data_IF_800852611189
#
_entry.id   IF_800852611189
#
_cell.length_a   1.000
_cell.length_b   1.000
_cell.length_c   1.000
_cell.angle_alpha   90.00
_cell.angle_beta   90.00
_cell.angle_gamma   90.00
#
_symmetry.space_group_name_H-M   'P 1'
#
loop_
_entity.id
_entity.type
_entity.pdbx_description
1 polymer ?
#
# COMPACT_ATOMS: atom_id res chain seq x y z
N UNK A 1 -22.46 -24.18 16.67
CA UNK A 1 -20.70 -23.19 17.30
C UNK A 1 -20.31 -22.65 15.95
N UNK A 2 -20.67 -21.41 16.15
CA UNK A 2 -19.93 -20.49 14.95
C UNK A 2 -18.22 -20.33 15.56
N UNK A 3 -17.46 -20.55 15.45
CA UNK A 3 -16.31 -19.96 16.11
C UNK A 3 -15.95 -18.90 15.51
N UNK A 4 -16.53 -17.48 15.79
CA UNK A 4 -16.05 -16.26 15.76
C UNK A 4 -14.38 -15.69 15.66
N UNK A 5 -13.87 -16.10 14.77
CA UNK A 5 -12.19 -15.69 14.85
C UNK A 5 -12.38 -14.39 15.49
N UNK A 6 -11.98 -13.75 16.54
CA UNK A 6 -11.86 -12.52 16.91
C UNK A 6 -10.53 -11.79 15.74
N UNK A 7 -10.90 -10.67 15.11
CA UNK A 7 -9.63 -9.71 14.14
C UNK A 7 -9.09 -9.15 15.69
N UNK A 8 -7.77 -9.07 15.56
CA UNK A 8 -7.14 -7.98 16.16
C UNK A 8 -6.04 -6.88 15.71
N UNK A 9 -6.91 -5.58 15.74
CA UNK A 9 -6.24 -4.63 15.18
C UNK A 9 -5.17 -4.28 15.60
N UNK A 10 -3.82 -3.73 15.68
CA UNK A 10 -2.84 -3.02 16.40
C UNK A 10 -3.41 -1.78 16.68
N UNK A 11 -4.37 -1.06 15.80
CA UNK A 11 -4.55 0.50 15.89
C UNK A 11 -5.82 0.20 17.02
N UNK A 12 -6.71 -0.55 16.79
CA UNK A 12 -8.09 -0.27 17.05
C UNK A 12 -8.31 -1.33 17.71
N UNK A 13 -7.49 -2.31 18.36
CA UNK A 13 -7.74 -3.41 19.18
C UNK A 13 -8.82 -4.58 18.80
N UNK A 14 -9.13 -5.18 19.59
CA UNK A 14 -10.80 -6.47 19.24
C UNK A 14 -11.51 -5.62 18.11
N UNK A 15 -11.52 -6.50 16.82
CA UNK A 15 -12.78 -6.18 15.98
C UNK A 15 -13.72 -7.02 15.98
N UNK A 16 -14.91 -6.50 15.94
CA UNK A 16 -15.99 -7.64 15.89
C UNK A 16 -16.46 -8.18 14.34
N UNK A 17 -14.98 -7.74 13.52
CA UNK A 17 -15.36 -8.07 12.24
C UNK A 17 -15.08 -9.30 12.03
N UNK A 18 -15.82 -9.86 11.03
CA UNK A 18 -15.29 -11.42 10.54
C UNK A 18 -13.83 -11.47 10.29
N UNK A 19 -13.01 -12.69 10.13
CA UNK A 19 -12.04 -12.71 9.02
C UNK A 19 -11.92 -12.71 7.69
N UNK A 20 -13.50 -14.18 7.60
CA UNK A 20 -13.91 -14.31 6.34
C UNK A 20 -14.71 -13.24 5.83
N UNK A 21 -15.51 -12.87 4.26
CA UNK A 21 -16.46 -12.43 3.69
C UNK A 21 -17.53 -13.30 3.81
N UNK A 22 -18.53 -12.52 3.77
CA UNK A 22 -19.99 -13.21 3.53
C UNK A 22 -20.20 -14.38 2.90
N UNK A 23 -19.33 -14.75 1.70
CA UNK A 23 -18.77 -16.34 1.64
C UNK A 23 -18.51 -17.35 2.08
N UNK A 24 -17.78 -17.00 3.57
CA UNK A 24 -17.32 -17.57 4.73
C UNK A 24 -15.65 -17.90 4.35
N UNK A 25 -15.34 -18.41 2.58
CA UNK A 25 -14.49 -18.84 2.29
C UNK A 25 -12.75 -17.42 2.29
N UNK A 26 -13.61 -16.82 1.43
CA UNK A 26 -12.64 -15.67 1.43
C UNK A 26 -12.16 -14.84 2.55
N UNK A 27 -11.24 -14.29 2.70
CA UNK A 27 -10.71 -13.25 3.68
C UNK A 27 -11.54 -11.83 3.43
N UNK A 28 -12.03 -11.16 4.28
CA UNK A 28 -12.87 -10.02 4.60
C UNK A 28 -11.62 -8.75 4.04
N UNK A 29 -12.40 -7.80 3.44
CA UNK A 29 -11.67 -6.75 3.49
C UNK A 29 -10.85 -6.05 4.58
N UNK A 30 -11.54 -6.01 5.70
CA UNK A 30 -11.20 -5.73 7.44
C UNK A 30 -9.84 -6.78 7.36
N UNK A 31 -10.04 -8.12 7.14
CA UNK A 31 -8.66 -8.39 7.18
C UNK A 31 -7.84 -8.31 6.68
N UNK A 32 -7.73 -7.80 5.21
CA UNK A 32 -6.66 -7.14 4.31
C UNK A 32 -6.36 -5.77 5.12
N UNK A 33 -7.34 -5.18 5.37
CA UNK A 33 -6.78 -3.53 6.04
C UNK A 33 -6.00 -3.81 7.57
N UNK A 34 -6.11 -5.03 8.07
CA UNK A 34 -5.10 -5.36 9.45
C UNK A 34 -3.78 -5.62 8.95
N UNK A 35 -3.83 -6.30 7.65
CA UNK A 35 -2.72 -7.10 7.33
C UNK A 35 -1.58 -5.92 7.18
N UNK A 36 -2.15 -4.83 6.22
CA UNK A 36 -1.22 -3.70 5.48
C UNK A 36 -1.05 -3.16 6.64
N UNK A 37 -2.35 -2.59 7.96
CA UNK A 37 -1.57 -1.85 8.81
C UNK A 37 -0.46 -2.47 9.64
N UNK A 38 -0.32 -3.95 10.04
CA UNK A 38 0.70 -4.79 10.60
C UNK A 38 1.69 -4.73 9.77
N UNK A 39 1.55 -4.59 8.48
CA UNK A 39 2.72 -4.49 7.57
C UNK A 39 3.41 -3.31 8.39
N UNK A 40 2.85 -2.03 7.80
CA UNK A 40 2.96 -0.50 7.84
C UNK A 40 3.92 -0.90 9.18
N UNK A 41 3.09 -1.02 10.10
CA UNK A 41 3.85 -0.97 11.91
C UNK A 41 5.09 -2.07 11.80
N UNK A 42 5.55 -3.23 10.98
CA UNK A 42 6.29 -3.26 10.95
C UNK A 42 7.64 -2.78 10.20
N UNK A 43 7.17 -2.14 9.15
CA UNK A 43 8.26 -0.99 8.44
C UNK A 43 8.90 0.04 8.95
N UNK A 44 8.25 0.08 10.70
CA UNK A 44 8.74 1.31 11.86
C UNK A 44 7.68 2.43 11.49
N UNK A 45 6.32 2.07 10.99
CA UNK A 45 5.34 3.53 11.20
C UNK A 45 4.61 3.35 12.15
N UNK A 46 4.79 4.35 13.41
CA UNK A 46 3.98 4.17 14.41
C UNK A 46 2.43 3.91 14.77
N UNK A 47 2.27 3.15 16.00
CA UNK A 47 0.47 2.74 15.60
C UNK A 47 -0.15 3.84 16.11
N UNK A 48 0.32 5.11 16.95
CA UNK A 48 -0.01 6.13 17.19
C UNK A 48 -0.25 7.30 16.02
N UNK A 49 0.17 6.87 14.71
CA UNK A 49 0.17 7.99 13.55
C UNK A 49 -1.25 7.75 12.83
N UNK A 50 -2.02 6.25 12.67
CA UNK A 50 -3.06 6.01 12.47
C UNK A 50 -4.23 6.36 11.96
N UNK A 51 -4.89 6.91 11.32
CA UNK A 51 -6.28 7.44 11.60
C UNK A 51 -7.30 6.48 10.46
N UNK A 52 -8.12 5.89 11.16
CA UNK A 52 -8.51 4.34 10.47
C UNK A 52 -9.99 5.48 9.83
N UNK A 53 -10.50 4.87 8.41
CA UNK A 53 -11.67 5.39 7.56
C UNK A 53 -11.23 6.87 7.68
N UNK A 54 -10.09 7.56 7.13
CA UNK A 54 -9.73 9.25 7.11
C UNK A 54 -10.30 9.53 5.81
N UNK A 55 -11.19 10.97 6.37
CA UNK A 55 -11.68 11.71 5.56
C UNK A 55 -10.36 12.51 4.54
N UNK A 56 -10.99 12.80 2.78
CA UNK A 56 -9.78 13.50 2.12
C UNK A 56 -10.63 14.11 1.90
N UNK A 57 -11.61 14.43 1.28
CA UNK A 57 -12.17 15.48 0.98
C UNK A 57 -13.94 15.65 1.02
N UNK A 58 -14.72 16.64 1.69
CA UNK A 58 -16.07 16.54 1.66
C UNK A 58 -16.17 17.39 0.48
N UNK A 59 -17.42 17.29 -0.09
CA UNK A 59 -18.53 17.42 -1.23
C UNK A 59 -19.32 18.13 -1.02
N UNK A 60 -20.04 19.34 -1.25
CA UNK A 60 -21.09 20.38 -1.20
C UNK A 60 -21.14 20.27 -0.04
N UNK A 61 -22.62 21.43 0.20
CA UNK A 61 -22.32 21.91 2.07
C UNK A 61 -23.10 21.03 2.68
N UNK A 62 -23.36 20.12 2.41
CA UNK A 62 -23.99 19.36 3.54
C UNK A 62 -23.13 17.85 4.02
N UNK A 63 -22.04 18.37 3.63
CA UNK A 63 -20.79 17.59 4.04
C UNK A 63 -20.99 15.57 4.01
N UNK A 64 -22.17 15.46 3.33
CA UNK A 64 -22.70 13.71 3.14
C UNK A 64 -21.88 13.00 2.07
N UNK A 65 -21.09 13.49 1.15
CA UNK A 65 -21.01 12.98 0.34
C UNK A 65 -19.10 13.46 0.42
N UNK A 66 -18.59 12.29 1.00
CA UNK A 66 -16.76 12.92 0.94
C UNK A 66 -16.35 11.66 0.67
N UNK A 67 -15.15 11.73 0.05
CA UNK A 67 -13.70 10.84 -0.47
C UNK A 67 -13.25 10.34 1.07
N UNK A 68 -13.28 9.28 1.19
CA UNK A 68 -12.58 8.57 2.32
C UNK A 68 -11.26 7.60 1.87
N UNK A 69 -10.53 7.32 2.60
CA UNK A 69 -9.27 6.49 2.37
C UNK A 69 -9.88 5.60 3.45
N UNK A 70 -9.17 4.07 3.47
CA UNK A 70 -9.39 3.32 4.61
C UNK A 70 -8.55 3.24 5.52
N UNK A 71 -7.71 3.94 5.37
CA UNK A 71 -6.74 4.25 6.57
C UNK A 71 -5.47 5.79 5.81
N UNK A 72 -5.30 6.54 7.26
CA UNK A 72 -3.62 7.70 6.73
C UNK A 72 -3.15 7.58 7.68
N UNK A 73 -2.03 7.54 7.37
CA UNK A 73 -0.75 7.49 8.17
C UNK A 73 0.04 8.71 8.29
N UNK A 74 -0.15 9.87 9.55
CA UNK A 74 0.77 10.87 9.47
C UNK A 74 1.97 10.95 9.89
N UNK A 75 2.76 11.96 10.09
CA UNK A 75 4.18 11.81 10.16
C UNK A 75 4.23 12.54 11.52
N UNK A 76 3.50 12.87 12.62
CA UNK A 76 3.48 13.00 13.75
C UNK A 76 1.87 12.51 14.32
N UNK A 77 1.43 11.90 15.96
CA UNK A 77 0.61 11.28 16.32
C UNK A 77 -0.41 12.05 16.14
N UNK A 78 -1.52 11.19 15.68
CA UNK A 78 -3.14 11.18 15.48
C UNK A 78 -3.89 12.52 16.76
N UNK A 79 -3.23 12.19 17.50
CA UNK A 79 -3.70 12.82 18.81
C UNK A 79 -3.45 14.25 18.41
N UNK A 80 -2.22 14.54 17.88
CA UNK A 80 -1.80 16.12 17.74
C UNK A 80 -1.87 16.71 16.56
N UNK A 81 -2.99 16.31 15.61
CA UNK A 81 -4.13 17.04 14.57
C UNK A 81 -5.58 16.75 14.76
N UNK A 82 -5.82 18.25 14.15
CA UNK A 82 -7.04 18.29 14.65
C UNK A 82 -7.75 17.08 13.51
N UNK A 83 -8.87 16.76 14.00
CA UNK A 83 -9.37 15.46 13.32
C UNK A 83 -10.93 16.33 12.74
N UNK A 84 -11.27 17.32 13.24
CA UNK A 84 -12.12 18.57 12.51
C UNK A 84 -11.63 19.30 11.40
N UNK A 85 -10.32 18.89 11.21
CA UNK A 85 -9.68 20.06 9.69
C UNK A 85 -9.44 19.25 9.08
N UNK A 86 -9.60 18.55 8.06
CA UNK A 86 -8.88 18.02 6.86
C UNK A 86 -7.90 18.28 6.34
N UNK A 87 -7.42 19.45 5.98
CA UNK A 87 -6.24 20.46 6.00
C UNK A 87 -5.20 19.65 6.54
N UNK A 88 -5.06 20.23 7.56
CA UNK A 88 -4.16 19.85 8.79
C UNK A 88 -4.07 18.11 8.69
N UNK A 89 -4.95 17.01 8.37
CA UNK A 89 -4.43 15.91 8.45
C UNK A 89 -3.78 15.59 7.03
N UNK A 90 -4.07 15.61 5.90
CA UNK A 90 -3.86 15.92 4.74
C UNK A 90 -2.48 16.81 4.65
N UNK A 91 -1.84 17.97 5.17
CA UNK A 91 -0.77 18.44 5.38
C UNK A 91 0.25 17.15 5.95
N UNK A 92 -0.14 16.40 7.10
CA UNK A 92 0.78 15.71 7.72
C UNK A 92 0.78 13.99 7.00
N UNK A 93 -0.40 13.60 6.15
CA UNK A 93 -0.11 12.43 5.67
C UNK A 93 1.17 12.22 4.95
N UNK A 94 1.07 11.17 5.40
CA UNK A 94 2.43 10.41 4.74
C UNK A 94 2.25 9.41 4.26
N UNK A 95 0.91 8.68 4.45
CA UNK A 95 0.30 7.48 3.89
C UNK A 95 -1.02 7.45 3.69
N UNK A 96 -1.80 7.23 2.13
CA UNK A 96 -3.61 7.14 2.19
C UNK A 96 -3.69 5.97 1.60
N UNK A 97 -4.14 4.81 2.40
CA UNK A 97 -4.46 3.78 1.98
C UNK A 97 -5.69 3.53 1.52
N UNK A 98 -5.87 2.34 0.27
CA UNK A 98 -7.41 1.84 -0.05
C UNK A 98 -6.69 0.44 -0.44
N UNK A 99 -8.05 -0.01 0.64
CA UNK A 99 -7.84 -1.88 0.58
C UNK A 99 -8.95 -2.18 -0.12
N UNK A 100 -8.90 -3.19 -0.42
CA UNK A 100 -9.84 -4.02 -1.76
C UNK A 100 -9.39 -5.49 -1.04
N UNK A 101 -10.81 -6.95 -0.61
CA UNK A 101 -10.68 -7.81 -0.79
C UNK A 101 -10.11 -8.10 -1.47
N UNK A 102 -10.78 -8.02 -3.05
CA UNK A 102 -10.03 -9.10 -3.99
C UNK A 102 -9.56 -8.13 -5.11
N UNK A 103 -8.61 -8.52 -5.95
CA UNK A 103 -7.80 -7.86 -7.43
C UNK A 103 -9.24 -7.61 -8.72
N UNK A 104 -10.43 -8.01 -8.39
CA UNK A 104 -11.37 -7.81 -9.89
C UNK A 104 -11.55 -6.59 -10.63
N UNK A 105 -10.87 -5.85 -10.03
CA UNK A 105 -11.39 -4.22 -9.96
C UNK A 105 -9.97 -3.65 -10.14
N UNK A 106 -8.63 -4.00 -9.98
CA UNK A 106 -7.40 -3.51 -9.67
C UNK A 106 -7.00 -2.56 -10.38
N UNK A 107 -7.18 -2.23 -11.44
CA UNK A 107 -6.94 -1.16 -12.31
C UNK A 107 -7.57 -0.07 -12.14
N UNK A 108 -9.18 -0.58 -12.16
CA UNK A 108 -10.12 0.46 -12.25
C UNK A 108 -9.90 1.33 -10.90
N UNK A 109 -9.88 0.38 -9.52
CA UNK A 109 -9.57 0.79 -8.50
C UNK A 109 -8.42 1.69 -8.16
N UNK A 110 -7.15 1.32 -8.91
CA UNK A 110 -6.00 2.22 -8.79
C UNK A 110 -6.19 3.72 -9.06
N UNK A 111 -6.88 3.95 -10.49
CA UNK A 111 -7.22 5.04 -11.23
C UNK A 111 -8.17 5.44 -10.89
N UNK A 112 -8.98 5.31 -10.27
CA UNK A 112 -9.90 6.33 -9.94
C UNK A 112 -10.19 6.43 -8.05
N UNK A 113 -10.03 5.90 -7.00
CA UNK A 113 -9.88 5.47 -6.16
C UNK A 113 -8.48 5.96 -5.45
N UNK A 114 -7.30 5.26 -5.86
CA UNK A 114 -5.79 5.47 -5.33
C UNK A 114 -5.13 6.28 -5.78
N UNK A 115 -5.16 6.70 -6.94
CA UNK A 115 -4.34 7.53 -7.35
C UNK A 115 -4.55 9.25 -7.43
N UNK A 116 -6.34 9.63 -7.21
CA UNK A 116 -7.23 10.76 -7.08
C UNK A 116 -6.47 11.11 -5.43
N UNK A 117 -6.28 10.29 -4.65
CA UNK A 117 -5.82 10.50 -3.10
C UNK A 117 -4.83 11.51 -2.93
N UNK A 118 -3.76 11.14 -3.87
CA UNK A 118 -2.48 12.45 -4.03
C UNK A 118 -2.55 13.70 -4.61
N UNK A 119 -4.02 13.92 -5.20
CA UNK A 119 -4.27 15.22 -5.72
C UNK A 119 -4.84 16.02 -4.64
N UNK A 120 -5.42 15.14 -3.56
CA UNK A 120 -5.57 16.22 -1.90
C UNK A 120 -4.55 15.78 -1.11
N UNK A 121 -3.63 14.84 -1.29
CA UNK A 121 -2.31 15.39 -0.47
C UNK A 121 -1.52 16.85 -0.64
N UNK A 122 -1.61 17.33 0.63
CA UNK A 122 -0.70 18.43 0.88
C UNK A 122 0.94 18.61 1.17
N UNK A 123 1.00 17.00 1.70
CA UNK A 123 2.61 16.47 1.74
C UNK A 123 3.23 15.90 0.82
N UNK A 124 4.17 16.98 -0.24
CA UNK A 124 4.92 16.10 -1.06
C UNK A 124 5.47 14.90 -1.07
N UNK A 125 6.10 14.10 0.33
CA UNK A 125 6.22 13.19 0.29
C UNK A 125 5.01 12.10 0.82
N UNK A 126 3.94 12.41 0.21
CA UNK A 126 3.11 11.31 0.74
C UNK A 126 2.80 10.41 -0.22
N UNK A 127 2.18 9.17 0.07
CA UNK A 127 2.22 8.40 -0.38
C UNK A 127 0.61 7.79 -0.55
N UNK A 128 0.16 7.46 -1.98
CA UNK A 128 -0.68 6.36 -1.93
C UNK A 128 -0.68 4.86 -2.23
N UNK A 129 -1.35 4.25 -1.33
CA UNK A 129 -1.25 2.78 -0.82
C UNK A 129 -2.39 1.86 -1.66
N UNK A 130 -1.95 1.09 -2.59
CA UNK A 130 -3.37 0.11 -2.95
C UNK A 130 -3.17 -1.15 -2.30
N UNK A 131 -3.76 -2.30 -1.61
CA UNK A 131 -3.37 -3.00 -1.05
C UNK A 131 -4.53 -4.19 -1.76
N UNK A 132 -4.79 -5.62 -2.16
CA UNK A 132 -5.85 -6.68 -2.24
C UNK A 132 -5.34 -7.66 -1.79
N UNK A 133 -5.82 -8.91 -2.45
CA UNK A 133 -5.29 -10.12 -1.94
C UNK A 133 -4.15 -10.88 -3.42
N UNK A 134 -3.97 -10.30 -3.98
CA UNK A 134 -2.82 -10.35 -5.06
C UNK A 134 -1.64 -9.13 -5.30
N UNK A 135 -1.48 -7.93 -5.15
CA UNK A 135 -0.87 -6.67 -5.39
C UNK A 135 -1.04 -6.17 -4.53
N UNK A 136 0.38 -5.39 -4.06
CA UNK A 136 0.43 -4.38 -3.10
C UNK A 136 1.31 -3.22 -4.07
N UNK A 137 0.97 -2.00 -4.12
CA UNK A 137 1.41 -0.88 -4.73
C UNK A 137 1.46 0.30 -4.14
N UNK A 138 2.03 0.97 -4.10
CA UNK A 138 2.29 2.75 -4.05
C UNK A 138 2.63 3.32 -5.41
N UNK A 139 1.83 4.47 -4.99
CA UNK A 139 1.97 5.56 -6.19
C UNK A 139 2.72 6.81 -5.17
N UNK A 140 3.28 7.89 -6.09
CA UNK A 140 3.67 8.89 -5.42
C UNK A 140 3.37 10.11 -6.43
N UNK A 141 4.06 11.05 -5.69
CA UNK A 141 3.77 12.25 -7.32
C UNK A 141 5.08 12.59 -7.05
N UNK A 142 5.71 13.03 -8.40
CA UNK A 142 7.18 13.41 -9.05
C UNK A 142 6.41 14.56 -10.05
N UNK A 143 7.47 16.04 -9.32
CA UNK A 143 7.65 17.47 -10.41
C UNK A 143 8.65 17.22 -10.89
N UNK A 144 7.93 17.35 -12.23
CA UNK A 144 9.48 17.89 -13.10
C UNK A 144 9.52 18.34 -13.96
N UNK A 145 10.30 20.26 -14.45
CA UNK A 145 9.66 21.05 -15.27
C UNK A 145 7.83 21.71 -14.77
N UNK A 146 7.60 22.20 -13.58
CA UNK A 146 6.39 22.11 -13.13
C UNK A 146 5.34 21.64 -13.60
N UNK A 147 5.85 19.99 -14.23
CA UNK A 147 4.66 19.17 -14.69
C UNK A 147 4.98 18.39 -13.76
N UNK A 148 3.92 17.92 -13.27
CA UNK A 148 3.17 16.87 -11.50
C UNK A 148 3.13 15.52 -12.80
N UNK A 149 3.15 14.17 -12.34
CA UNK A 149 3.41 13.15 -12.76
C UNK A 149 3.02 12.19 -11.46
N UNK A 150 2.18 11.04 -12.01
CA UNK A 150 1.91 9.98 -10.80
C UNK A 150 2.94 9.02 -10.84
N UNK A 151 3.76 8.11 -10.21
CA UNK A 151 4.74 7.48 -10.26
C UNK A 151 3.62 5.96 -9.75
N UNK A 152 4.27 5.01 -10.31
CA UNK A 152 3.71 3.90 -9.51
C UNK A 152 5.35 2.78 -9.36
N UNK A 153 5.02 2.10 -8.19
CA UNK A 153 5.94 1.21 -7.95
C UNK A 153 5.50 0.13 -6.92
N UNK A 154 6.70 -1.33 -7.08
CA UNK A 154 5.85 -2.24 -6.02
C UNK A 154 6.01 -1.69 -3.92
N UNK A 155 5.49 -2.55 -3.41
CA UNK A 155 5.29 -2.64 -2.29
C UNK A 155 6.96 -2.31 -1.70
N UNK A 156 7.84 -3.01 -2.33
CA UNK A 156 9.12 -3.26 -1.88
C UNK A 156 9.70 -1.70 -2.00
N UNK A 157 9.35 -0.92 -2.77
CA UNK A 157 9.98 0.94 -2.42
C UNK A 157 9.26 1.20 -1.47
N UNK A 158 8.30 1.05 -0.64
CA UNK A 158 7.90 1.71 0.79
C UNK A 158 9.05 2.36 1.23
N UNK A 159 8.65 3.68 1.56
CA UNK A 159 10.64 3.70 2.49
C UNK A 159 9.85 3.29 4.14
N UNK A 160 11.15 3.52 4.90
CA UNK A 160 10.80 3.34 5.72
C UNK A 160 9.98 4.89 6.52
N UNK A 161 9.59 4.82 7.70
CA UNK A 161 8.71 6.05 8.42
C UNK A 161 9.86 7.19 8.64
N UNK A 162 9.53 8.24 7.87
CA UNK A 162 10.09 9.65 7.62
C UNK A 162 10.91 9.24 6.90
N UNK A 163 10.90 8.70 6.01
CA UNK A 163 11.78 8.75 4.60
C UNK A 163 11.00 9.09 3.54
N UNK A 164 11.73 9.49 2.36
CA UNK A 164 10.88 9.48 1.48
C UNK A 164 11.33 8.56 -0.02
N UNK A 165 10.33 8.71 -0.71
CA UNK A 165 10.47 7.14 -1.85
C UNK A 165 11.91 7.75 -2.53
N UNK A 166 12.85 6.65 -2.41
CA UNK A 166 14.09 7.11 -3.49
C UNK A 166 13.80 5.91 -4.74
N UNK A 167 13.73 6.74 -5.62
CA UNK A 167 14.31 5.73 -6.90
C UNK A 167 15.08 5.87 -7.34
N UNK A 168 16.41 5.37 -7.10
CA UNK A 168 17.65 5.54 -7.74
C UNK A 168 17.34 4.97 -9.15
N UNK A 169 17.76 5.56 -10.05
CA UNK A 169 17.71 5.46 -11.22
C UNK A 169 18.71 4.53 -11.27
N UNK A 170 19.17 3.51 -12.06
CA UNK A 170 20.06 2.64 -12.21
C UNK A 170 21.01 2.98 -13.79
N UNK A 171 21.93 3.11 -13.07
CA UNK A 171 22.78 3.47 -14.71
C UNK A 171 23.54 2.74 -14.88
N UNK A 172 23.83 2.52 -15.87
CA UNK A 172 24.93 1.63 -17.03
C UNK A 172 26.13 1.02 -15.65
N UNK A 173 26.57 2.16 -14.89
CA UNK A 173 27.80 1.67 -14.07
C UNK A 173 26.92 1.23 -13.11
N UNK A 174 26.07 1.41 -12.61
CA UNK A 174 25.33 0.88 -11.32
C UNK A 174 25.44 -0.87 -11.23
N UNK A 175 25.05 -1.29 -12.87
CA UNK A 175 24.92 -2.43 -13.45
C UNK A 175 26.25 -3.62 -13.77
N UNK A 176 26.36 -4.26 -12.08
CA UNK A 176 27.55 -5.05 -12.06
C UNK A 176 27.03 -6.47 -12.90
N UNK A 177 27.98 -6.57 -14.32
CA UNK A 177 28.02 -8.41 -14.47
C UNK A 177 27.76 -9.33 -14.00
N UNK A 178 27.34 -10.06 -13.22
CA UNK A 178 27.46 -11.43 -12.16
C UNK A 178 28.62 -11.82 -12.55
N UNK A 179 29.65 -12.40 -11.60
CA UNK A 179 30.84 -13.10 -11.93
C UNK A 179 30.45 -14.27 -12.82
N UNK A 180 29.26 -15.03 -12.52
CA UNK A 180 28.97 -15.97 -13.34
C UNK A 180 27.22 -16.07 -13.93
N UNK A 181 27.07 -16.18 -15.10
CA UNK A 181 26.12 -15.92 -15.82
C UNK A 181 24.91 -17.11 -15.23
N UNK A 182 26.03 -18.55 -15.28
CA UNK A 182 25.61 -19.52 -15.57
C UNK A 182 25.21 -20.08 -13.30
N UNK A 183 26.16 -19.04 -12.41
CA UNK A 183 26.20 -19.41 -11.05
C UNK A 183 24.94 -18.40 -11.35
N UNK A 184 24.34 -17.46 -11.71
CA UNK A 184 22.78 -16.62 -10.93
C UNK A 184 22.01 -17.75 -12.06
N UNK A 185 21.95 -18.09 -12.99
CA UNK A 185 20.87 -19.00 -13.74
C UNK A 185 20.38 -19.89 -12.55
N UNK A 186 21.58 -20.74 -12.17
CA UNK A 186 21.11 -21.89 -11.18
C UNK A 186 20.46 -21.31 -10.03
N UNK A 187 21.11 -20.30 -9.43
CA UNK A 187 20.59 -19.61 -7.84
C UNK A 187 19.13 -19.27 -8.58
N UNK A 188 19.01 -19.10 -9.64
CA UNK A 188 17.20 -18.09 -9.90
C UNK A 188 16.42 -19.81 -9.95
N UNK A 189 16.92 -20.57 -11.15
CA UNK A 189 16.52 -21.69 -11.16
C UNK A 189 16.22 -22.34 -9.54
N UNK A 190 17.34 -22.46 -8.64
CA UNK A 190 16.67 -22.79 -7.31
C UNK A 190 15.80 -22.09 -6.76
N UNK A 191 15.40 -21.01 -6.77
CA UNK A 191 14.72 -19.96 -6.22
C UNK A 191 13.01 -20.58 -6.47
N UNK A 192 13.25 -20.66 -7.68
CA UNK A 192 11.28 -20.93 -8.45
C UNK A 192 11.50 -22.42 -8.24
N UNK A 193 12.52 -23.55 -8.12
CA UNK A 193 12.02 -24.67 -7.80
C UNK A 193 11.60 -25.20 -6.27
N UNK A 194 12.05 -24.17 -5.69
CA UNK A 194 11.49 -24.21 -4.00
C UNK A 194 10.29 -23.45 -3.90
N UNK A 195 9.88 -22.36 -4.94
CA UNK A 195 8.81 -21.90 -4.83
C UNK A 195 7.54 -22.68 -5.51
N UNK A 196 7.37 -24.04 -5.72
CA UNK A 196 6.60 -24.82 -6.47
C UNK A 196 6.52 -24.10 -7.40
N UNK A 197 6.89 -23.81 -8.56
CA UNK A 197 6.47 -23.35 -9.37
C UNK A 197 7.20 -24.29 -10.70
N UNK A 198 6.19 -24.84 -11.46
CA UNK A 198 6.51 -25.64 -12.57
C UNK A 198 7.38 -25.41 -13.67
N UNK A 199 7.79 -26.45 -14.13
CA UNK A 199 9.11 -26.32 -15.11
C UNK A 199 8.69 -25.43 -16.29
N UNK A 200 7.61 -25.20 -16.80
CA UNK A 200 7.04 -24.44 -17.69
C UNK A 200 7.14 -23.20 -17.31
N UNK A 201 6.31 -22.76 -16.51
CA UNK A 201 6.11 -21.20 -15.77
C UNK A 201 7.40 -21.36 -15.61
N UNK A 202 8.63 -21.67 -15.36
CA UNK A 202 9.46 -21.24 -14.66
C UNK A 202 10.52 -20.80 -15.77
N UNK A 203 10.56 -21.32 -16.82
CA UNK A 203 11.11 -20.98 -18.36
C UNK A 203 10.30 -19.80 -19.11
N UNK A 204 9.33 -19.49 -18.56
CA UNK A 204 8.28 -18.36 -19.32
C UNK A 204 8.96 -17.18 -17.89
N UNK A 205 8.81 -17.53 -16.83
CA UNK A 205 9.70 -16.45 -15.77
C UNK A 205 10.77 -15.88 -16.27
N UNK A 206 11.65 -16.61 -16.21
CA UNK A 206 13.27 -16.53 -16.48
C UNK A 206 13.22 -15.44 -17.71
N UNK A 207 12.92 -16.09 -18.88
CA UNK A 207 12.55 -15.22 -20.34
C UNK A 207 12.16 -13.99 -20.11
N UNK A 208 11.70 -13.36 -18.85
CA UNK A 208 10.75 -12.03 -19.00
C UNK A 208 10.96 -11.19 -18.30
N UNK A 209 12.38 -11.72 -17.67
CA UNK A 209 13.44 -11.01 -16.71
C UNK A 209 14.66 -10.49 -17.76
#
# INVERSE_FOLDING_TARGET
>A
MTIGFTLICPVRGVLKASRKSKDGLTPSEEFRRVEAIKYLIRQGYPKENFIIEGVVKKFGNSGRNSMRCDFIVLDKKASLVDKGNIDDILEHSLVLAEIKRDNKKADYVKDTQVKPLLDFAKNQSCIALYWDNIEQRIFWNVYSNSKRTVNEGPLALLPKFGLKVEVKALSLQDLMLPDSLLGTYALIEDILHQSAIDMEERYETILKL
#
